data_IF_369940153313
#
_entry.id   IF_369940153313
#
_cell.length_a   1.000
_cell.length_b   1.000
_cell.length_c   1.000
_cell.angle_alpha   90.00
_cell.angle_beta   90.00
_cell.angle_gamma   90.00
#
_symmetry.space_group_name_H-M   'P 1'
#
loop_
_entity.id
_entity.type
_entity.pdbx_description
1 polymer ?
#
# COMPACT_ATOMS: atom_id res chain seq x y z
N UNK A 1 9.56 -20.42 14.31
CA UNK A 1 10.91 -19.95 14.48
C UNK A 1 10.47 -18.21 14.09
N UNK A 2 10.38 -18.18 12.91
CA UNK A 2 10.65 -16.89 12.07
C UNK A 2 9.79 -15.88 12.34
N UNK A 3 8.15 -16.67 12.79
CA UNK A 3 7.36 -15.75 12.66
C UNK A 3 6.94 -15.73 14.03
N UNK A 4 8.07 -16.47 15.20
CA UNK A 4 8.03 -15.99 16.61
C UNK A 4 8.44 -14.40 16.67
N UNK A 5 9.74 -14.16 15.58
CA UNK A 5 10.56 -13.43 15.68
C UNK A 5 10.49 -11.83 14.60
N UNK A 6 8.89 -12.38 14.22
CA UNK A 6 8.30 -11.13 13.67
C UNK A 6 9.05 -10.67 12.61
N UNK A 7 10.01 -11.70 11.82
CA UNK A 7 10.38 -11.64 10.33
C UNK A 7 9.45 -12.35 9.04
N UNK A 8 8.71 -13.14 9.78
CA UNK A 8 7.76 -13.53 8.88
C UNK A 8 6.31 -13.35 9.55
N UNK A 9 4.90 -13.01 8.81
CA UNK A 9 4.05 -12.57 9.07
C UNK A 9 2.79 -13.70 8.19
N UNK A 10 2.39 -14.47 9.46
CA UNK A 10 1.60 -15.68 8.28
C UNK A 10 -0.14 -14.61 8.17
N UNK A 11 -0.63 -14.36 7.25
CA UNK A 11 -2.05 -13.93 7.22
C UNK A 11 -2.14 -14.50 5.60
N UNK A 12 -3.68 -14.11 5.54
CA UNK A 12 -4.51 -14.60 4.09
C UNK A 12 -4.03 -13.25 3.44
N UNK A 13 -3.41 -12.88 1.90
CA UNK A 13 -2.74 -11.94 1.39
C UNK A 13 -4.68 -12.35 -0.24
N UNK A 14 -5.40 -11.39 0.40
CA UNK A 14 -6.40 -11.49 -0.92
C UNK A 14 -5.69 -10.70 -2.25
N UNK A 15 -5.60 -10.92 -3.38
CA UNK A 15 -5.51 -10.31 -4.60
C UNK A 15 -6.98 -8.98 -4.87
N UNK A 16 -6.77 -8.04 -4.95
CA UNK A 16 -7.63 -6.83 -4.88
C UNK A 16 -8.71 -6.90 -6.17
N UNK A 17 -7.89 -7.26 -7.03
CA UNK A 17 -8.54 -7.85 -8.81
C UNK A 17 -9.61 -8.93 -8.51
N UNK A 18 -9.08 -10.08 -7.45
CA UNK A 18 -10.58 -10.89 -7.08
C UNK A 18 -11.73 -10.86 -6.54
N UNK A 19 -11.86 -9.35 -6.23
CA UNK A 19 -12.67 -8.85 -5.19
C UNK A 19 -13.81 -7.98 -6.40
N UNK A 20 -12.69 -7.75 -7.47
CA UNK A 20 -13.78 -6.71 -8.71
C UNK A 20 -12.84 -5.40 -8.15
N UNK A 21 -11.90 -5.64 -7.42
CA UNK A 21 -11.35 -4.15 -7.33
C UNK A 21 -10.36 -3.88 -8.76
N UNK A 22 -11.16 -3.34 -9.52
CA UNK A 22 -10.28 -2.87 -10.79
C UNK A 22 -9.50 -1.78 -10.96
N UNK A 23 -9.61 -0.79 -9.80
CA UNK A 23 -8.90 0.48 -9.91
C UNK A 23 -7.81 0.45 -8.64
N UNK A 24 -6.66 1.05 -8.87
CA UNK A 24 -5.65 1.12 -8.09
C UNK A 24 -4.92 2.79 -7.84
N UNK A 25 -5.25 3.23 -7.01
CA UNK A 25 -4.43 4.66 -6.94
C UNK A 25 -3.58 4.67 -6.38
N UNK A 26 -2.76 6.02 -6.07
CA UNK A 26 -2.14 6.32 -5.36
C UNK A 26 -2.66 7.89 -4.98
N UNK A 27 -2.51 8.07 -3.55
CA UNK A 27 -2.47 9.49 -3.07
C UNK A 27 -1.78 9.73 -2.06
N UNK A 28 -1.45 11.28 -2.79
CA UNK A 28 -0.04 12.16 -1.61
C UNK A 28 -1.41 13.25 -0.98
N UNK A 29 -0.56 12.89 0.39
CA UNK A 29 -1.90 14.19 1.28
C UNK A 29 -0.83 14.72 1.72
N UNK A 30 -0.90 16.22 1.86
CA UNK A 30 -0.45 16.95 2.67
C UNK A 30 -1.10 17.65 4.15
N UNK A 31 -0.34 17.30 5.10
CA UNK A 31 -1.20 17.30 6.83
C UNK A 31 -0.61 18.67 7.20
N UNK A 32 -1.51 18.68 7.47
CA UNK A 32 -1.25 20.51 9.11
C UNK A 32 0.02 19.50 10.16
N UNK A 33 0.87 20.60 9.86
CA UNK A 33 2.24 20.18 10.83
C UNK A 33 1.74 19.57 12.32
N UNK A 34 2.46 18.72 12.79
CA UNK A 34 1.78 17.89 13.91
C UNK A 34 1.03 16.64 14.04
N UNK A 35 0.06 16.34 12.72
CA UNK A 35 -0.88 15.83 12.73
C UNK A 35 -0.74 14.37 12.06
N UNK A 36 0.54 14.12 10.98
CA UNK A 36 0.79 13.87 10.43
C UNK A 36 0.15 11.74 10.92
N UNK A 37 0.96 11.49 12.11
CA UNK A 37 0.51 10.46 12.41
C UNK A 37 -0.60 9.89 12.61
N UNK A 38 -1.40 11.20 12.88
CA UNK A 38 -3.15 10.81 13.78
C UNK A 38 -3.99 10.68 12.30
N UNK A 39 -3.60 11.60 11.29
CA UNK A 39 -3.91 11.06 10.07
C UNK A 39 -3.60 10.39 9.33
N UNK A 40 -2.39 9.37 9.49
CA UNK A 40 -2.06 8.44 8.81
C UNK A 40 -2.70 7.06 9.40
N UNK A 41 -3.34 6.59 10.95
CA UNK A 41 -3.67 6.27 11.47
C UNK A 41 -4.91 6.08 10.75
N UNK A 42 -6.14 7.30 11.38
CA UNK A 42 -7.21 6.98 10.52
C UNK A 42 -7.55 7.30 9.30
N UNK A 43 -6.27 7.10 7.94
CA UNK A 43 -6.72 6.44 7.12
C UNK A 43 -6.73 4.88 7.04
N UNK A 44 -5.43 4.42 7.92
CA UNK A 44 -5.41 3.23 7.90
C UNK A 44 -6.68 2.42 8.11
N UNK A 45 -7.61 2.87 9.12
CA UNK A 45 -8.74 2.07 8.92
C UNK A 45 -9.90 1.66 7.99
N UNK A 46 -9.52 2.61 6.95
CA UNK A 46 -9.98 2.36 5.88
C UNK A 46 -10.28 0.85 5.14
N UNK A 47 -10.83 -0.01 4.41
CA UNK A 47 -10.99 -1.26 3.82
C UNK A 47 -10.33 -0.97 2.53
N UNK A 48 -10.82 -0.12 2.12
CA UNK A 48 -10.35 0.29 0.34
C UNK A 48 -8.59 0.87 0.75
N UNK A 49 -8.46 1.13 1.75
CA UNK A 49 -6.75 1.75 1.91
C UNK A 49 -6.20 0.36 1.82
N UNK A 50 -5.42 0.15 1.21
CA UNK A 50 -4.46 -0.87 1.25
C UNK A 50 -2.99 -0.72 1.80
N UNK A 51 -2.63 0.71 2.03
CA UNK A 51 -1.24 0.73 2.16
C UNK A 51 -1.48 2.67 2.88
N UNK A 52 -0.42 2.35 3.87
CA UNK A 52 -0.04 3.87 4.08
C UNK A 52 1.33 3.64 4.93
N UNK A 53 1.57 5.12 4.10
CA UNK A 53 2.88 5.28 4.64
C UNK A 53 3.17 6.75 4.85
N UNK A 54 4.02 7.47 6.08
CA UNK A 54 4.67 8.59 6.50
C UNK A 54 5.63 8.85 5.29
N UNK A 55 5.96 10.18 4.60
CA UNK A 55 7.12 10.61 4.16
C UNK A 55 7.31 11.67 4.54
N UNK A 56 9.03 11.77 4.23
CA UNK A 56 9.46 13.41 4.79
C UNK A 56 9.31 13.96 3.48
N UNK A 57 9.84 15.14 3.30
CA UNK A 57 9.37 16.01 2.17
C UNK A 57 7.99 16.79 2.22
N UNK A 58 7.45 17.10 0.83
CA UNK A 58 6.49 17.85 0.37
C UNK A 58 5.20 16.84 0.81
N UNK A 59 5.11 15.37 0.71
CA UNK A 59 3.93 14.95 0.70
C UNK A 59 4.20 14.41 2.29
N UNK A 60 3.36 14.14 2.75
CA UNK A 60 3.72 13.74 4.32
C UNK A 60 3.01 12.72 4.31
N UNK A 61 2.10 12.41 3.70
CA UNK A 61 1.14 10.50 3.65
C UNK A 61 1.08 10.29 2.44
N UNK A 62 1.10 9.10 2.09
CA UNK A 62 1.14 8.26 0.75
C UNK A 62 0.46 7.02 1.37
N UNK A 63 -0.83 7.02 0.23
CA UNK A 63 -1.47 6.21 0.19
C UNK A 63 -1.59 5.19 -1.40
N UNK A 64 -2.28 4.43 -1.17
CA UNK A 64 -2.86 3.38 -1.95
C UNK A 64 -4.16 3.21 -1.24
N UNK A 65 -5.35 3.50 -2.51
CA UNK A 65 -6.67 3.20 -2.52
C UNK A 65 -6.76 2.07 -3.52
N UNK A 66 -7.65 1.19 -3.55
CA UNK A 66 -8.79 0.23 -4.43
C UNK A 66 -9.88 0.93 -4.67
N UNK A 67 -10.05 0.65 -5.93
CA UNK A 67 -11.78 0.91 -6.03
C UNK A 67 -12.72 -0.03 -7.20
N UNK A 68 -13.68 0.22 -6.82
CA UNK A 68 -14.34 -1.03 -7.94
C UNK A 68 -14.08 -0.46 -9.72
N UNK A 69 -14.47 1.20 -9.22
CA UNK A 69 -14.49 2.44 -10.87
C UNK A 69 -13.82 3.51 -10.25
N UNK A 70 -14.19 4.46 -11.44
CA UNK A 70 -13.64 5.56 -10.99
C UNK A 70 -14.43 6.33 -10.52
N UNK A 71 -15.27 6.42 -10.41
CA UNK A 71 -16.46 6.74 -10.02
C UNK A 71 -16.48 7.03 -8.39
N UNK A 72 -16.26 5.57 -8.04
CA UNK A 72 -15.91 5.23 -6.13
C UNK A 72 -15.11 5.55 -5.92
N UNK A 73 -13.65 5.52 -6.59
CA UNK A 73 -12.11 6.19 -6.34
C UNK A 73 -12.39 8.11 -6.07
N UNK A 74 -13.18 8.40 -7.14
CA UNK A 74 -13.57 9.85 -6.86
C UNK A 74 -14.28 10.01 -5.46
N UNK A 75 -15.41 9.64 -5.68
CA UNK A 75 -15.98 9.93 -4.18
C UNK A 75 -15.04 9.69 -2.69
N UNK A 76 -14.82 8.75 -2.85
CA UNK A 76 -13.95 8.36 -1.67
C UNK A 76 -12.63 9.78 -1.42
N UNK A 77 -11.87 9.78 -2.21
CA UNK A 77 -11.11 10.91 -1.97
C UNK A 77 -11.52 12.04 -1.29
N UNK A 78 -12.72 12.82 -2.64
CA UNK A 78 -13.54 13.98 -2.49
C UNK A 78 -14.18 14.33 -1.10
N UNK A 79 -14.52 13.08 -1.04
CA UNK A 79 -15.73 12.86 0.25
C UNK A 79 -15.74 12.13 1.56
N UNK A 80 -14.71 11.54 1.85
CA UNK A 80 -13.96 10.74 2.35
C UNK A 80 -12.59 11.47 3.16
N UNK A 81 -11.62 11.38 2.37
CA UNK A 81 -10.02 11.77 2.57
C UNK A 81 -10.23 13.40 2.68
N UNK A 82 -11.05 13.81 1.75
CA UNK A 82 -11.12 15.58 1.59
C UNK A 82 -11.83 16.25 3.23
N UNK A 83 -12.59 15.43 3.58
CA UNK A 83 -12.77 15.32 5.06
C UNK A 83 -12.09 15.35 6.22
N UNK A 84 -11.03 14.35 6.32
CA UNK A 84 -10.34 14.06 7.15
C UNK A 84 -9.49 15.13 8.06
N UNK A 85 -9.84 15.48 9.11
CA UNK A 85 -9.19 16.52 10.17
C UNK A 85 -7.94 16.95 9.69
N UNK A 86 -7.37 17.65 9.67
CA UNK A 86 -5.78 17.70 9.29
C UNK A 86 -5.24 18.01 7.92
N UNK A 87 -6.28 17.08 6.99
CA UNK A 87 -5.47 17.07 5.07
C UNK A 87 -6.04 18.56 4.70
N UNK A 88 -4.59 18.84 4.44
CA UNK A 88 -4.63 19.81 4.05
C UNK A 88 -4.75 19.91 2.23
N UNK A 89 -4.06 19.12 1.12
CA UNK A 89 -4.62 18.91 -0.13
C UNK A 89 -4.18 17.51 -0.39
N UNK A 90 -4.64 17.11 -1.32
CA UNK A 90 -4.66 15.43 -1.86
C UNK A 90 -4.11 15.67 -3.55
N UNK A 91 -3.60 14.57 -3.25
CA UNK A 91 -3.15 14.74 -4.91
C UNK A 91 -3.39 12.92 -5.40
N UNK A 92 -3.75 12.66 -6.46
CA UNK A 92 -4.11 11.02 -6.79
C UNK A 92 -3.73 11.32 -8.49
N UNK A 93 -3.47 9.65 -8.18
CA UNK A 93 -2.69 9.63 -9.47
C UNK A 93 -3.04 7.52 -9.82
N UNK A 94 -4.14 7.53 -10.80
CA UNK A 94 -4.33 6.42 -10.95
C UNK A 94 -2.95 5.65 -11.55
N UNK A 95 -3.21 4.09 -10.85
CA UNK A 95 -2.25 3.23 -11.18
C UNK A 95 -2.55 2.15 -12.21
N UNK A 96 -2.35 2.25 -13.57
CA UNK A 96 -2.74 1.48 -14.54
C UNK A 96 -2.03 0.20 -14.67
N UNK A 97 -0.60 0.09 -13.97
CA UNK A 97 -0.22 -0.97 -14.18
C UNK A 97 1.38 -1.55 -13.20
N UNK A 98 0.79 -2.62 -12.81
CA UNK A 98 2.00 -2.79 -11.24
C UNK A 98 2.56 -3.75 -11.75
N UNK A 99 4.25 -3.11 -12.16
CA UNK A 99 4.52 -4.83 -12.43
C UNK A 99 5.46 -5.62 -11.33
N UNK A 100 5.79 -5.22 -10.10
CA UNK A 100 5.87 -5.66 -8.88
C UNK A 100 5.13 -5.12 -7.41
N UNK A 101 4.38 -5.89 -6.55
CA UNK A 101 3.63 -5.32 -5.45
C UNK A 101 3.77 -6.67 -4.39
N UNK A 102 3.76 -6.44 -3.01
CA UNK A 102 3.29 -7.62 -2.30
C UNK A 102 3.40 -9.00 -2.51
N UNK A 103 2.72 -8.95 -3.57
CA UNK A 103 2.22 -10.15 -3.73
C UNK A 103 3.02 -11.01 -4.95
N UNK A 104 3.62 -10.37 -5.47
CA UNK A 104 5.03 -11.05 -6.15
C UNK A 104 6.70 -10.64 -5.99
N UNK A 105 6.64 -10.73 -4.56
CA UNK A 105 7.55 -9.89 -3.59
C UNK A 105 8.42 -10.95 -3.29
N UNK A 106 9.97 -11.69 -3.59
CA UNK A 106 10.15 -12.71 -3.31
C UNK A 106 11.30 -12.51 -2.49
N UNK A 107 11.22 -13.01 -0.86
CA UNK A 107 13.02 -13.21 -0.18
C UNK A 107 13.78 -13.93 -0.96
N UNK A 108 15.27 -12.52 -1.30
CA UNK A 108 16.53 -13.12 -1.74
C UNK A 108 16.72 -14.19 -1.40
N UNK A 109 17.18 -15.49 -1.79
CA UNK A 109 17.91 -16.40 -1.42
C UNK A 109 18.78 -16.38 -0.29
N UNK A 110 19.85 -15.44 -1.06
CA UNK A 110 20.39 -15.04 -0.13
C UNK A 110 20.49 -14.02 1.54
N UNK A 111 18.91 -13.81 1.87
CA UNK A 111 18.80 -13.43 2.75
C UNK A 111 18.00 -14.36 3.83
N UNK A 112 17.59 -15.86 2.70
CA UNK A 112 17.47 -16.77 3.95
C UNK A 112 18.26 -17.72 4.51
N UNK A 113 18.43 -17.92 5.52
CA UNK A 113 19.30 -18.59 6.64
C UNK A 113 19.33 -20.02 5.72
N UNK A 114 21.03 -20.40 5.72
CA UNK A 114 21.41 -22.08 5.38
C UNK A 114 20.56 -22.38 3.90
N UNK A 115 20.12 -21.36 3.08
CA UNK A 115 19.51 -21.58 2.00
C UNK A 115 20.92 -21.51 1.17
N UNK A 116 20.98 -22.39 0.04
CA UNK A 116 21.96 -22.19 -1.32
C UNK A 116 21.58 -21.76 -2.35
N UNK A 117 22.52 -20.86 -2.73
CA UNK A 117 22.06 -20.44 -3.67
C UNK A 117 21.01 -21.46 -5.25
N UNK A 118 20.15 -21.09 -5.57
CA UNK A 118 19.52 -22.03 -6.47
C UNK A 118 20.40 -21.96 -7.83
N UNK A 119 21.99 -22.02 -7.91
CA UNK A 119 22.08 -22.19 -8.87
C UNK A 119 21.41 -22.34 -10.01
N UNK A 120 22.01 -22.12 -11.17
CA UNK A 120 21.31 -23.29 -11.96
C UNK A 120 19.29 -23.17 -11.83
N UNK A 121 18.76 -22.60 -11.00
CA UNK A 121 18.09 -22.36 -11.15
C UNK A 121 17.74 -21.63 -11.55
N UNK A 122 17.83 -22.15 -12.95
CA UNK A 122 17.38 -20.78 -14.11
C UNK A 122 15.89 -20.47 -14.33
N UNK A 123 15.78 -21.11 -13.32
CA UNK A 123 14.48 -20.34 -13.26
C UNK A 123 14.21 -19.26 -13.91
N UNK A 124 14.61 -18.87 -14.34
CA UNK A 124 14.36 -17.50 -14.55
C UNK A 124 13.08 -16.76 -14.57
N UNK A 125 11.98 -17.20 -14.49
CA UNK A 125 11.21 -16.31 -14.69
C UNK A 125 10.80 -15.34 -13.59
#
# INVERSE_FOLDING_TARGET
RLIRQGIIRVSAIVNPQALGFTVVADVFIEVEPGEVLEVARKLAEYENVSYVACATGERDISIQIVAHNNTELYTFVTEVIGHVPGVRKTTTSIVPIILKDVYHWRIPASLVAGARPLAGDGRKT
#
